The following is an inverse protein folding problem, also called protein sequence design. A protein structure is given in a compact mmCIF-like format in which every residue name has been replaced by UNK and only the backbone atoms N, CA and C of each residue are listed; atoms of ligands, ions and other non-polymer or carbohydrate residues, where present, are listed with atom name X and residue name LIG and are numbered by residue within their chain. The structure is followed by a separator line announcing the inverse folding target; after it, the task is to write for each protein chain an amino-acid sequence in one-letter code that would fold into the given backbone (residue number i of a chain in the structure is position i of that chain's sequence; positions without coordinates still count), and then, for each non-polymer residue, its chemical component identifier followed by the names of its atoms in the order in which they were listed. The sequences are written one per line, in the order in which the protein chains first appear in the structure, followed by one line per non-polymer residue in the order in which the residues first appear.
data_IF_759496504194
#
_entry.id   IF_759496504194
#
_cell.length_a   1.000
_cell.length_b   1.000
_cell.length_c   1.000
_cell.angle_alpha   90.00
_cell.angle_beta   90.00
_cell.angle_gamma   90.00
#
_symmetry.space_group_name_H-M   'P 1'
#
loop_
_entity.id
_entity.type
_entity.pdbx_description
1 polymer ?
#
# COMPACT_ATOMS: atom_id res chain seq x y z
N UNK A 1 -53.44 15.74 0.03
CA UNK A 1 -52.12 15.68 1.58
C UNK A 1 -51.25 15.38 0.58
N UNK A 2 -50.20 16.52 0.64
CA UNK A 2 -48.97 17.12 -0.56
C UNK A 2 -48.03 16.19 0.82
N UNK A 3 -47.56 15.01 0.73
CA UNK A 3 -46.18 14.79 1.64
C UNK A 3 -44.89 15.50 1.15
N UNK A 4 -44.48 16.02 2.52
CA UNK A 4 -43.06 16.92 2.23
C UNK A 4 -41.67 16.37 1.61
N UNK A 5 -41.24 16.48 0.52
CA UNK A 5 -40.06 15.84 0.31
C UNK A 5 -39.18 15.57 1.33
N UNK A 6 -38.26 14.33 1.69
CA UNK A 6 -37.75 14.62 2.23
C UNK A 6 -36.67 14.96 2.50
N UNK A 7 -35.63 15.60 4.04
CA UNK A 7 -35.33 16.22 3.91
C UNK A 7 -33.45 15.97 3.53
N UNK A 8 -32.89 17.01 2.41
CA UNK A 8 -31.70 16.34 2.34
C UNK A 8 -30.72 15.97 3.44
N UNK A 9 -29.90 15.08 2.70
CA UNK A 9 -29.13 14.40 3.80
C UNK A 9 -28.31 15.48 4.35
N UNK A 10 -27.66 15.15 5.85
CA UNK A 10 -26.90 16.11 6.24
C UNK A 10 -25.46 16.44 5.11
N UNK A 11 -24.91 17.60 5.68
CA UNK A 11 -23.55 17.24 4.58
C UNK A 11 -22.76 16.17 5.29
N UNK A 12 -22.11 15.88 4.53
CA UNK A 12 -21.08 14.95 5.05
C UNK A 12 -19.91 16.16 5.22
N UNK A 13 -19.42 15.45 6.98
CA UNK A 13 -18.23 16.53 7.45
C UNK A 13 -16.88 16.74 6.18
N UNK A 14 -16.28 17.28 6.14
CA UNK A 14 -15.38 17.73 5.21
C UNK A 14 -14.54 16.55 5.39
N UNK A 15 -14.03 15.57 5.09
CA UNK A 15 -13.52 14.17 5.44
C UNK A 15 -11.73 14.81 5.63
N UNK A 16 -11.48 15.05 6.17
CA UNK A 16 -9.69 15.80 6.34
C UNK A 16 -9.11 14.15 6.86
N UNK A 17 -7.93 14.54 6.09
CA UNK A 17 -6.64 13.58 6.04
C UNK A 17 -6.40 13.05 7.53
N UNK A 18 -6.85 14.12 8.37
CA UNK A 18 -6.47 13.92 9.78
C UNK A 18 -7.13 13.49 10.20
N UNK A 19 -8.67 13.16 9.79
CA UNK A 19 -9.74 12.49 10.07
C UNK A 19 -9.54 11.19 9.99
N UNK A 20 -9.09 10.46 8.69
CA UNK A 20 -8.64 9.04 8.48
C UNK A 20 -7.15 8.91 9.25
N UNK A 21 -6.69 9.21 9.48
CA UNK A 21 -5.56 8.69 10.05
C UNK A 21 -5.98 8.78 12.22
N UNK A 22 -6.72 9.71 12.08
CA UNK A 22 -7.29 9.78 14.18
C UNK A 22 -8.08 7.99 13.50
N UNK A 23 -8.89 8.08 12.34
CA UNK A 23 -9.81 6.58 12.85
C UNK A 23 -8.74 5.55 12.69
N UNK A 24 -7.88 5.60 11.89
CA UNK A 24 -7.02 4.48 11.47
C UNK A 24 -6.01 3.90 12.96
N UNK A 25 -5.60 5.14 13.71
CA UNK A 25 -5.00 5.09 14.84
C UNK A 25 -6.22 4.48 15.85
N UNK A 26 -7.02 5.17 15.96
CA UNK A 26 -8.45 4.42 17.06
C UNK A 26 -8.86 3.29 16.84
N UNK A 27 -8.91 2.78 15.88
CA UNK A 27 -8.85 1.22 15.28
C UNK A 27 -7.85 0.31 15.83
N UNK A 28 -6.53 0.75 15.02
CA UNK A 28 -5.29 -0.03 16.01
C UNK A 28 -5.07 0.28 17.12
N UNK A 29 -5.32 1.11 17.95
CA UNK A 29 -5.04 1.21 19.35
C UNK A 29 -6.79 0.23 20.03
N UNK A 30 -7.65 -0.07 20.15
CA UNK A 30 -8.94 -0.42 20.37
C UNK A 30 -8.83 -2.15 19.83
N UNK A 31 -7.62 -2.33 19.41
CA UNK A 31 -7.33 -3.99 19.26
C UNK A 31 -5.71 -4.31 19.00
N UNK A 32 -5.22 -3.14 19.88
CA UNK A 32 -3.42 -3.15 19.92
C UNK A 32 -2.86 -4.38 20.03
N UNK A 33 -3.28 -5.34 20.75
CA UNK A 33 -2.32 -6.58 20.85
C UNK A 33 -2.25 -7.58 19.44
N UNK A 34 -3.51 -6.94 19.40
CA UNK A 34 -3.84 -8.28 18.18
C UNK A 34 -3.10 -7.89 16.40
N UNK A 35 -2.93 -6.22 16.50
CA UNK A 35 -2.19 -5.36 15.63
C UNK A 35 -0.53 -5.79 15.71
N UNK A 36 -0.47 -5.51 17.22
CA UNK A 36 1.50 -5.71 17.35
C UNK A 36 1.43 -7.23 16.93
N UNK A 37 0.86 -7.91 17.17
CA UNK A 37 1.05 -9.64 16.78
C UNK A 37 1.22 -9.56 15.40
N UNK A 38 0.30 -8.89 14.70
CA UNK A 38 0.67 -9.26 13.05
C UNK A 38 1.47 -8.36 12.47
N UNK A 39 2.22 -7.43 13.24
CA UNK A 39 2.96 -6.38 12.83
C UNK A 39 4.39 -7.19 13.05
N UNK A 40 4.52 -7.59 14.35
CA UNK A 40 5.55 -8.44 14.46
C UNK A 40 5.58 -9.72 14.07
N UNK A 41 4.91 -10.24 13.47
CA UNK A 41 5.18 -11.41 12.56
C UNK A 41 5.52 -11.11 10.89
N UNK A 42 4.60 -10.27 10.21
CA UNK A 42 5.07 -10.01 8.88
C UNK A 42 6.04 -8.78 8.76
N UNK A 43 5.61 -7.57 9.41
CA UNK A 43 5.82 -6.12 9.01
C UNK A 43 7.14 -6.11 9.62
N UNK A 44 7.47 -6.51 10.97
CA UNK A 44 9.21 -6.52 11.89
C UNK A 44 9.99 -7.02 10.78
N UNK A 45 9.68 -8.25 10.35
CA UNK A 45 10.72 -9.07 9.40
C UNK A 45 11.04 -8.53 8.25
N UNK A 46 10.15 -8.16 7.31
CA UNK A 46 9.97 -6.48 6.40
C UNK A 46 11.23 -5.84 6.65
N UNK A 47 10.38 -4.43 7.63
CA UNK A 47 10.94 -3.71 8.05
C UNK A 47 12.56 -3.88 8.49
N UNK A 48 12.98 -4.73 9.06
CA UNK A 48 14.46 -5.12 9.21
C UNK A 48 15.56 -5.31 8.37
N UNK A 49 14.64 -6.20 7.28
CA UNK A 49 15.26 -6.53 5.97
C UNK A 49 15.37 -5.74 5.29
N UNK A 50 14.54 -4.37 4.84
CA UNK A 50 14.58 -3.36 4.24
C UNK A 50 15.66 -2.22 4.91
N UNK A 51 16.20 -2.45 6.22
CA UNK A 51 17.05 -2.07 7.01
C UNK A 51 18.61 -2.19 6.39
N UNK A 52 18.36 -3.49 7.03
CA UNK A 52 19.76 -4.40 6.86
C UNK A 52 20.66 -4.59 5.46
N UNK A 53 18.97 -4.57 4.59
CA UNK A 53 20.19 -4.94 3.07
C UNK A 53 21.46 -3.93 2.48
N UNK A 54 20.40 -2.57 3.00
CA UNK A 54 21.65 -1.44 2.06
C UNK A 54 22.76 -1.58 2.93
N UNK A 55 23.06 -1.89 4.56
CA UNK A 55 24.30 -2.28 5.25
C UNK A 55 25.23 -3.48 4.38
N UNK A 56 24.47 -4.47 4.38
CA UNK A 56 25.02 -5.76 3.84
C UNK A 56 25.38 -5.42 2.41
N UNK A 57 24.90 -4.72 1.74
CA UNK A 57 25.71 -4.63 0.29
C UNK A 57 26.46 -3.52 0.52
N UNK A 58 26.50 -2.27 1.71
CA UNK A 58 27.85 -1.67 1.45
C UNK A 58 29.26 -2.48 2.01
N UNK A 59 28.93 -3.45 3.04
CA UNK A 59 29.33 -4.58 3.63
C UNK A 59 30.51 -5.42 2.32
N UNK A 60 30.07 -5.98 1.52
CA UNK A 60 30.26 -6.77 0.64
C UNK A 60 31.11 -5.81 -0.53
N UNK A 61 30.55 -4.36 -1.28
CA UNK A 61 31.14 -3.59 -1.88
C UNK A 61 33.07 -3.23 -1.07
N UNK A 62 32.86 -2.89 0.32
CA UNK A 62 34.31 -2.17 0.92
C UNK A 62 35.09 -3.05 1.35
N UNK A 63 35.48 -4.42 0.22
CA UNK A 63 36.61 -4.84 0.19
C UNK A 63 37.67 -4.63 -0.95
N UNK A 64 37.96 -3.39 -1.35
CA UNK A 64 38.86 -2.81 -2.24
C UNK A 64 39.25 -1.41 -1.49
N UNK A 65 40.50 -1.40 -1.39
CA UNK A 65 41.26 -0.40 -0.86
C UNK A 65 40.74 0.68 -1.58
N UNK A 66 39.90 2.43 -1.44
CA UNK A 66 40.51 3.76 -1.55
C UNK A 66 39.68 3.98 -2.65
N UNK A 67 38.24 4.56 -2.16
CA UNK A 67 37.53 5.50 -2.80
C UNK A 67 36.33 5.73 -1.63
N UNK A 68 36.58 7.02 -1.27
CA UNK A 68 35.38 7.49 -0.80
C UNK A 68 34.75 8.33 -2.07
N UNK A 69 33.46 7.49 -2.08
CA UNK A 69 32.49 8.32 -2.54
C UNK A 69 31.31 7.23 -2.37
N UNK A 70 29.66 7.70 -1.97
CA UNK A 70 28.55 7.51 -1.77
C UNK A 70 27.86 7.25 -2.95
N UNK A 71 28.25 6.18 -3.89
CA UNK A 71 27.45 5.89 -5.62
C UNK A 71 26.53 4.76 -4.99
N UNK A 72 25.31 5.66 -5.00
CA UNK A 72 24.01 5.04 -5.12
C UNK A 72 23.67 3.74 -5.36
N UNK A 73 22.79 3.15 -5.56
CA UNK A 73 21.65 2.24 -5.63
C UNK A 73 21.89 1.80 -7.34
N UNK A 74 22.91 2.48 -8.22
CA UNK A 74 22.74 2.50 -9.16
C UNK A 74 24.29 1.33 -10.03
N UNK A 75 25.23 1.42 -8.81
CA UNK A 75 26.96 0.75 -9.57
C UNK A 75 26.11 -0.98 -9.57
N UNK A 76 24.79 -1.49 -9.13
CA UNK A 76 24.49 -2.80 -9.04
C UNK A 76 25.53 -3.92 -10.07
N UNK A 77 25.95 -3.37 -11.06
CA UNK A 77 26.34 -4.33 -12.44
C UNK A 77 28.02 -4.34 -12.55
N UNK A 78 28.64 -3.87 -11.52
CA UNK A 78 29.98 -4.33 -12.06
C UNK A 78 31.03 -4.70 -11.05
N UNK A 79 30.82 -6.15 -10.99
CA UNK A 79 31.55 -7.34 -10.23
C UNK A 79 31.65 -8.07 -9.05
N UNK A 80 30.82 -9.01 -9.31
CA UNK A 80 31.24 -10.61 -8.92
C UNK A 80 30.35 -11.59 -9.27
N UNK A 81 30.56 -12.67 -9.85
CA UNK A 81 29.57 -13.75 -9.82
C UNK A 81 28.34 -13.76 -10.53
N UNK A 82 28.20 -13.44 -11.44
CA UNK A 82 26.74 -12.83 -11.44
C UNK A 82 25.57 -13.62 -11.26
N UNK A 83 25.31 -15.36 -11.48
CA UNK A 83 24.45 -16.08 -11.07
C UNK A 83 23.53 -16.40 -9.77
N UNK A 84 24.85 -16.02 -8.94
CA UNK A 84 24.25 -15.93 -7.83
C UNK A 84 24.44 -15.03 -7.06
N UNK A 85 24.19 -13.92 -7.35
CA UNK A 85 24.13 -12.38 -7.10
C UNK A 85 22.89 -12.50 -7.38
N UNK A 86 22.44 -12.65 -8.64
CA UNK A 86 21.11 -12.41 -9.27
C UNK A 86 20.20 -13.35 -8.82
N UNK A 87 20.33 -14.75 -8.20
CA UNK A 87 19.57 -15.76 -7.33
C UNK A 87 19.13 -15.09 -6.03
N UNK A 88 19.71 -14.40 -5.17
CA UNK A 88 20.07 -14.35 -4.21
C UNK A 88 19.21 -12.63 -3.97
N UNK A 89 19.19 -11.56 -5.31
CA UNK A 89 18.93 -10.93 -5.52
C UNK A 89 16.80 -10.85 -5.56
N UNK A 90 16.97 -11.85 -6.48
CA UNK A 90 15.81 -12.19 -7.07
C UNK A 90 14.82 -13.06 -5.92
N UNK A 91 15.50 -13.89 -4.89
CA UNK A 91 15.15 -14.39 -3.24
C UNK A 91 14.83 -13.88 -2.63
N UNK A 92 15.72 -12.51 -2.07
CA UNK A 92 15.38 -11.37 -1.46
C UNK A 92 13.86 -10.50 -1.72
N UNK A 93 14.08 -10.20 -3.24
CA UNK A 93 12.86 -9.59 -3.86
C UNK A 93 11.82 -10.89 -3.65
N UNK A 94 11.54 -11.79 -3.18
CA UNK A 94 10.54 -12.67 -3.36
C UNK A 94 9.95 -12.72 -1.86
N UNK A 95 10.67 -12.82 -0.98
CA UNK A 95 10.75 -13.18 0.13
C UNK A 95 10.47 -11.56 0.34
N UNK A 96 10.67 -10.32 0.15
CA UNK A 96 10.22 -9.19 0.93
C UNK A 96 8.68 -8.81 0.03
N UNK A 97 8.47 -9.34 -0.93
CA UNK A 97 7.10 -9.49 -1.91
C UNK A 97 5.75 -10.19 -1.21
N UNK A 98 6.15 -11.56 -0.45
CA UNK A 98 5.45 -12.38 0.16
C UNK A 98 5.20 -12.17 1.51
N UNK A 99 5.96 -11.20 2.09
CA UNK A 99 6.07 -10.64 3.58
C UNK A 99 4.92 -9.47 3.33
N UNK A 100 5.17 -8.90 2.44
CA UNK A 100 4.39 -7.63 1.98
C UNK A 100 3.09 -8.21 1.80
N UNK A 101 2.69 -9.43 1.41
CA UNK A 101 1.45 -9.39 0.39
C UNK A 101 0.88 -10.15 1.85
N UNK A 102 1.48 -10.83 2.28
CA UNK A 102 0.62 -11.53 3.95
C UNK A 102 0.65 -10.53 5.02
N UNK A 103 1.21 -9.32 5.32
CA UNK A 103 1.22 -8.18 6.03
C UNK A 103 -0.17 -7.19 5.45
N UNK A 104 -0.27 -7.28 4.43
CA UNK A 104 -1.50 -6.55 3.73
C UNK A 104 -2.84 -7.19 3.48
N UNK A 105 -2.90 -8.61 3.45
CA UNK A 105 -4.12 -9.45 3.30
C UNK A 105 -4.71 -9.31 5.00
N UNK A 106 -3.38 -9.73 5.83
CA UNK A 106 -4.09 -9.88 7.57
C UNK A 106 -4.17 -8.78 8.03
N UNK A 107 -3.36 -7.38 7.71
CA UNK A 107 -4.03 -6.14 8.77
C UNK A 107 -5.40 -5.19 7.99
N UNK A 108 -5.55 -5.77 6.36
CA UNK A 108 -6.80 -5.09 5.67
C UNK A 108 -7.81 -5.77 6.20
N UNK A 109 -8.00 -7.75 6.23
CA UNK A 109 -8.90 -7.65 7.00
C UNK A 109 -9.37 -7.90 8.74
N UNK A 110 -8.33 -7.75 9.30
CA UNK A 110 -8.30 -7.23 10.67
C UNK A 110 -8.64 -5.77 10.85
N UNK A 111 -8.37 -5.20 9.71
CA UNK A 111 -9.06 -3.56 10.09
C UNK A 111 -10.39 -3.15 9.74
N UNK A 112 -10.88 -3.91 8.42
CA UNK A 112 -11.90 -4.65 8.21
C UNK A 112 -13.06 -5.03 8.72
N UNK A 113 -12.59 -6.09 10.06
CA UNK A 113 -13.29 -6.33 11.37
C UNK A 113 -13.57 -5.52 12.41
N UNK A 114 -12.40 -5.20 12.36
CA UNK A 114 -12.45 -3.75 13.76
C UNK A 114 -13.08 -2.63 13.63
N UNK A 115 -13.50 -2.06 11.90
CA UNK A 115 -14.82 -0.88 11.53
C UNK A 115 -15.77 -1.68 11.92
N UNK A 116 -16.31 -2.72 11.55
CA UNK A 116 -17.66 -3.13 12.11
C UNK A 116 -17.78 -3.97 13.22
N UNK A 117 -16.74 -3.19 14.22
CA UNK A 117 -17.21 -3.42 15.53
C UNK A 117 -16.69 -5.36 16.13
N UNK A 118 -16.46 -6.43 15.66
CA UNK A 118 -16.52 -7.67 15.33
C UNK A 118 -15.08 -7.73 16.24
N UNK A 119 -15.32 -8.87 17.23
CA UNK A 119 -13.85 -9.36 17.73
C UNK A 119 -12.43 -10.50 16.91
N UNK A 120 -11.82 -9.28 16.65
CA UNK A 120 -10.91 -9.45 15.36
C UNK A 120 -9.94 -11.17 16.20
N UNK A 121 -10.11 -11.64 15.62
CA UNK A 121 -9.67 -12.87 15.67
C UNK A 121 -8.39 -13.54 15.26
N UNK A 122 -7.21 -13.80 15.38
CA UNK A 122 -5.93 -14.25 14.88
C UNK A 122 -5.97 -15.26 13.69
N UNK A 123 -6.53 -15.97 13.73
CA UNK A 123 -6.62 -17.70 13.29
C UNK A 123 -7.53 -17.31 11.95
N UNK A 124 -8.99 -16.41 12.04
CA UNK A 124 -9.22 -16.02 10.84
C UNK A 124 -8.57 -14.92 10.18
N UNK A 125 -8.03 -13.98 10.36
CA UNK A 125 -7.11 -13.31 9.77
C UNK A 125 -5.75 -14.03 9.35
N UNK A 126 -4.82 -14.88 9.57
CA UNK A 126 -4.30 -15.91 8.58
C UNK A 126 -4.79 -16.73 7.45
N UNK A 127 -6.16 -17.05 8.26
CA UNK A 127 -6.70 -17.91 6.98
C UNK A 127 -6.80 -17.27 5.93
N UNK A 128 -7.27 -15.89 6.17
CA UNK A 128 -7.51 -14.96 4.87
C UNK A 128 -6.33 -14.81 4.27
N UNK A 129 -5.15 -14.70 4.19
CA UNK A 129 -4.24 -15.08 3.81
C UNK A 129 -4.06 -15.79 2.35
N UNK A 130 -4.47 -17.50 3.23
CA UNK A 130 -4.23 -18.14 1.66
C UNK A 130 -5.57 -17.92 1.09
N UNK A 131 -6.63 -17.39 0.87
CA UNK A 131 -7.60 -17.19 0.11
C UNK A 131 -7.17 -15.70 -0.23
N UNK A 132 -6.66 -14.63 -0.13
CA UNK A 132 -6.38 -14.01 -0.45
C UNK A 132 -5.19 -13.76 -1.63
N UNK A 133 -4.34 -14.86 -1.33
CA UNK A 133 -2.77 -15.13 -1.85
C UNK A 133 -2.74 -14.79 -3.32
N UNK A 134 -3.70 -15.87 -3.63
CA UNK A 134 -3.59 -16.08 -5.50
C UNK A 134 -3.82 -14.58 -6.22
N UNK A 135 -5.20 -13.85 -5.81
CA UNK A 135 -5.92 -12.59 -6.13
C UNK A 135 -4.85 -11.17 -5.82
N UNK A 136 -4.23 -11.53 -4.95
CA UNK A 136 -3.23 -10.34 -4.34
C UNK A 136 -2.18 -9.99 -5.63
N UNK A 137 -1.48 -11.97 -5.74
CA UNK A 137 -0.34 -11.55 -6.52
C UNK A 137 -0.52 -11.81 -7.82
N UNK A 138 -2.02 -12.34 -8.41
CA UNK A 138 -2.15 -11.53 -9.95
C UNK A 138 -2.45 -10.04 -9.80
N UNK A 139 -3.08 -9.33 -9.32
CA UNK A 139 -3.21 -7.83 -9.10
C UNK A 139 -2.02 -7.33 -8.99
N UNK A 140 -1.04 -7.57 -8.34
CA UNK A 140 0.44 -7.09 -7.95
C UNK A 140 0.99 -7.30 -10.04
N UNK A 141 0.87 -8.72 -9.76
CA UNK A 141 1.47 -8.60 -11.36
C UNK A 141 1.01 -7.81 -12.34
N UNK A 142 -0.20 -7.72 -12.65
CA UNK A 142 -0.84 -7.03 -13.20
C UNK A 142 -0.62 -5.26 -13.27
N UNK A 143 -0.35 -4.88 -12.17
CA UNK A 143 0.66 -3.69 -11.60
C UNK A 143 1.50 -3.53 -12.24
N UNK A 144 2.54 -4.47 -11.89
CA UNK A 144 3.56 -4.47 -12.39
C UNK A 144 3.91 -4.49 -13.85
N UNK A 145 3.24 -5.09 -14.26
CA UNK A 145 3.05 -5.11 -15.88
C UNK A 145 2.51 -4.24 -16.80
N UNK A 146 1.80 -3.65 -16.16
CA UNK A 146 1.33 -1.88 -16.60
C UNK A 146 2.64 -0.86 -16.61
N UNK A 147 3.22 -0.82 -15.08
CA UNK A 147 4.38 0.07 -14.73
C UNK A 147 5.67 -0.15 -16.08
N UNK A 148 6.09 -2.22 -16.07
CA UNK A 148 6.92 -2.36 -16.85
C UNK A 148 6.80 -1.40 -18.57
N UNK A 149 5.59 -1.56 -18.85
CA UNK A 149 4.85 -1.19 -20.16
C UNK A 149 4.98 0.03 -20.32
N UNK A 150 4.59 0.81 -19.44
CA UNK A 150 4.87 2.06 -19.57
C UNK A 150 6.46 2.61 -19.66
N UNK A 151 6.84 2.18 -18.91
CA UNK A 151 8.93 2.58 -18.60
C UNK A 151 9.65 1.57 -20.24
N UNK A 152 8.56 0.12 -20.67
CA UNK A 152 9.37 0.05 -22.02
C UNK A 152 9.01 1.19 -23.19
N UNK A 153 7.84 1.53 -23.35
CA UNK A 153 7.12 2.51 -24.19
C UNK A 153 8.13 3.81 -24.11
N UNK A 154 8.09 4.41 -22.90
CA UNK A 154 9.02 5.58 -22.86
C UNK A 154 10.44 5.25 -23.14
N UNK A 155 11.18 4.31 -22.87
CA UNK A 155 12.79 3.43 -23.28
C UNK A 155 12.81 2.96 -24.44
N UNK A 156 11.44 2.75 -25.21
CA UNK A 156 11.52 2.82 -26.69
C UNK A 156 11.95 4.25 -27.06
N UNK A 157 11.37 5.03 -26.63
CA UNK A 157 10.73 6.86 -27.52
C UNK A 157 12.50 6.93 -27.23
N UNK A 158 12.77 7.23 -26.24
CA UNK A 158 14.19 7.32 -25.96
C UNK A 158 15.04 6.58 -26.96
N UNK A 159 14.78 5.20 -26.84
CA UNK A 159 16.09 4.56 -27.97
C UNK A 159 16.10 4.72 -29.35
N UNK A 160 14.64 4.73 -29.92
CA UNK A 160 14.51 5.58 -31.33
C UNK A 160 15.04 7.19 -31.40
N UNK A 161 14.73 8.03 -30.52
CA UNK A 161 15.39 9.25 -30.43
C UNK A 161 16.71 9.52 -30.98
N UNK A 162 17.43 8.49 -29.80
CA UNK A 162 18.97 7.92 -29.69
C UNK A 162 19.53 7.58 -31.25
N UNK A 163 18.79 6.50 -31.80
CA UNK A 163 19.23 6.12 -33.10
C UNK A 163 18.79 7.06 -34.31
N UNK A 164 17.79 7.85 -34.72
CA UNK A 164 16.97 8.67 -35.36
C UNK A 164 18.69 10.09 -35.25
N UNK A 165 19.35 10.37 -34.14
CA UNK A 165 20.06 11.57 -33.94
C UNK A 165 21.30 11.03 -34.27
N UNK A 166 21.53 9.26 -34.13
CA UNK A 166 22.96 8.93 -34.65
C UNK A 166 22.96 8.69 -35.86
N UNK A 167 21.63 8.52 -36.65
CA UNK A 167 21.84 8.67 -38.06
C UNK A 167 21.81 9.73 -38.79
N UNK A 168 21.73 10.74 -38.46
CA UNK A 168 21.84 12.15 -38.78
C UNK A 168 23.30 12.77 -38.71
N UNK A 169 23.27 12.58 -37.35
CA UNK A 169 24.49 13.30 -36.68
C UNK A 169 25.66 12.33 -35.92
N UNK A 170 26.86 11.65 -36.72
CA UNK A 170 27.24 10.71 -36.99
C UNK A 170 28.36 10.18 -35.30
N UNK A 171 28.01 11.21 -34.69
CA UNK A 171 28.51 11.18 -32.79
C UNK A 171 27.88 11.76 -32.27
N UNK A 172 26.93 10.82 -31.35
CA UNK A 172 26.81 11.22 -29.91
C UNK A 172 27.67 11.16 -29.10
N UNK A 173 27.67 12.46 -27.87
CA UNK A 173 28.23 12.34 -26.64
C UNK A 173 27.40 11.88 -26.05
N UNK A 174 27.20 10.71 -25.25
CA UNK A 174 26.28 10.54 -24.41
C UNK A 174 27.04 11.31 -22.95
N UNK A 175 28.24 11.62 -22.63
CA UNK A 175 28.30 13.01 -21.45
C UNK A 175 27.69 13.90 -21.52
N UNK A 176 26.95 14.58 -22.67
CA UNK A 176 26.55 15.86 -22.72
C UNK A 176 25.51 16.39 -22.08
N UNK A 177 25.93 17.61 -21.12
CA UNK A 177 24.54 17.86 -20.71
C UNK A 177 22.88 17.84 -20.75
N UNK A 178 22.95 18.24 -22.39
CA UNK A 178 22.05 17.83 -23.11
C UNK A 178 21.24 16.60 -23.20
N UNK A 179 21.91 15.59 -23.25
CA UNK A 179 21.39 14.09 -23.52
C UNK A 179 20.90 13.60 -22.35
N UNK A 180 21.70 14.27 -21.06
CA UNK A 180 21.51 13.76 -19.83
C UNK A 180 20.46 14.53 -19.15
N UNK A 181 20.33 15.77 -19.37
CA UNK A 181 19.22 16.77 -19.29
C UNK A 181 17.56 16.03 -19.60
N UNK A 182 17.71 15.82 -21.07
CA UNK A 182 16.99 14.92 -22.11
C UNK A 182 16.31 13.29 -21.20
N UNK A 183 17.26 12.76 -20.68
CA UNK A 183 17.36 11.75 -19.82
C UNK A 183 16.60 11.66 -18.85
N UNK A 184 16.92 12.71 -17.88
CA UNK A 184 16.55 13.03 -16.64
C UNK A 184 14.99 13.66 -16.85
N UNK A 185 14.58 14.58 -18.32
CA UNK A 185 13.28 15.15 -18.25
C UNK A 185 12.42 13.71 -18.33
N UNK A 186 13.10 13.14 -19.13
CA UNK A 186 11.61 11.29 -19.78
C UNK A 186 11.65 10.52 -18.22
N UNK A 187 12.50 10.67 -17.77
CA UNK A 187 12.82 9.61 -16.03
C UNK A 187 11.62 10.40 -15.37
N UNK A 188 11.65 11.82 -15.26
CA UNK A 188 10.79 12.60 -14.05
C UNK A 188 9.47 12.56 -14.74
N UNK A 189 9.64 12.45 -15.52
CA UNK A 189 7.98 11.95 -16.54
C UNK A 189 7.49 10.59 -16.36
N UNK A 190 8.43 9.70 -16.19
CA UNK A 190 7.75 8.45 -15.18
C UNK A 190 7.31 8.61 -14.12
N UNK A 191 8.85 8.99 -13.32
CA UNK A 191 8.19 9.14 -11.91
C UNK A 191 6.86 9.35 -11.65
N UNK A 192 6.46 11.08 -12.25
CA UNK A 192 4.92 11.76 -12.35
C UNK A 192 3.95 10.56 -12.51
N UNK A 193 4.31 10.08 -13.45
CA UNK A 193 3.20 9.07 -14.25
C UNK A 193 2.58 7.98 -13.07
N UNK A 194 3.72 7.38 -12.79
CA UNK A 194 3.88 6.37 -11.30
C UNK A 194 3.43 6.76 -10.75
N UNK A 195 3.63 7.74 -9.82
CA UNK A 195 3.30 8.53 -8.46
C UNK A 195 1.49 8.54 -8.96
N UNK A 196 0.52 9.49 -9.95
CA UNK A 196 -0.16 9.20 -10.28
C UNK A 196 -1.34 8.53 -10.68
N UNK A 197 -0.66 6.80 -11.21
CA UNK A 197 -1.27 5.55 -11.39
C UNK A 197 -1.31 5.55 -9.70
N UNK A 198 -0.28 5.17 -8.58
CA UNK A 198 -0.31 5.00 -7.35
C UNK A 198 -1.14 5.48 -6.57
N UNK A 199 -2.09 6.58 -6.44
CA UNK A 199 -2.58 7.62 -6.05
C UNK A 199 -3.82 6.75 -6.47
N UNK A 200 -4.15 7.11 -7.78
CA UNK A 200 -5.54 5.99 -8.58
C UNK A 200 -6.09 4.72 -7.70
N UNK A 201 -5.00 3.99 -7.80
CA UNK A 201 -4.48 2.45 -7.58
C UNK A 201 -4.29 2.30 -5.51
N UNK A 202 -4.39 3.64 -5.31
CA UNK A 202 -4.02 3.46 -3.68
C UNK A 202 -5.06 2.00 -3.18
N UNK A 203 -6.34 1.73 -3.57
CA UNK A 203 -7.47 1.07 -2.76
C UNK A 203 -7.18 -0.42 -3.50
N UNK A 204 -6.42 -0.52 -4.26
CA UNK A 204 -6.11 -2.28 -4.76
C UNK A 204 -6.07 -3.07 -4.10
N UNK A 205 -5.08 -2.86 -2.89
CA UNK A 205 -4.81 -3.81 -2.36
C UNK A 205 -5.92 -4.27 -1.79
N UNK A 206 -6.47 -3.02 -0.58
CA UNK A 206 -8.10 -3.54 0.23
C UNK A 206 -9.07 -3.78 -0.74
N UNK A 207 -9.51 -3.49 -1.88
CA UNK A 207 -10.35 -3.87 -2.60
C UNK A 207 -10.41 -5.78 -2.79
N UNK A 208 -8.64 -5.99 -3.64
CA UNK A 208 -8.46 -7.45 -3.57
C UNK A 208 -8.71 -8.18 -2.12
N UNK A 209 -8.99 -7.99 -1.30
CA UNK A 209 -8.72 -8.44 0.17
C UNK A 209 -10.06 -8.70 0.59
N UNK A 210 -11.01 -7.11 0.31
CA UNK A 210 -12.05 -7.27 1.25
C UNK A 210 -13.08 -7.79 0.09
N UNK A 211 -12.93 -7.64 -1.15
CA UNK A 211 -13.75 -7.63 -2.05
C UNK A 211 -13.87 -9.16 -2.50
N UNK A 212 -12.55 -9.72 -2.55
CA UNK A 212 -12.11 -10.97 -3.38
C UNK A 212 -11.82 -10.57 -4.26
N UNK A 213 -11.99 -9.63 -5.21
CA UNK A 213 -11.91 -9.53 -6.87
C UNK A 213 -10.56 -9.43 -7.15
N UNK A 214 -10.01 -10.35 -8.98
CA UNK A 214 -8.71 -10.54 -9.07
C UNK A 214 -8.55 -9.80 -10.58
N UNK A 215 -7.41 -9.38 -11.13
CA UNK A 215 -6.92 -9.22 -12.40
C UNK A 215 -7.00 -7.53 -12.30
N UNK A 216 -7.74 -7.03 -13.75
CA UNK A 216 -7.46 -6.00 -13.80
C UNK A 216 -9.04 -4.77 -13.22
N UNK A 217 -10.16 -5.85 -12.90
CA UNK A 217 -11.11 -5.01 -12.31
C UNK A 217 -10.52 -4.22 -11.05
N UNK A 218 -9.96 -4.77 -9.97
CA UNK A 218 -9.97 -4.05 -8.56
C UNK A 218 -9.06 -2.78 -9.38
N UNK A 219 -8.35 -2.71 -10.14
CA UNK A 219 -7.36 -1.11 -10.95
C UNK A 219 -8.75 -0.35 -11.09
N UNK A 220 -10.10 -0.97 -12.30
CA UNK A 220 -10.76 0.12 -12.68
C UNK A 220 -11.97 0.35 -11.24
N UNK A 221 -12.34 -0.35 -10.34
CA UNK A 221 -12.57 -0.32 -9.24
C UNK A 221 -12.37 0.58 -8.17
N UNK A 222 -10.81 0.65 -8.30
CA UNK A 222 -10.08 1.79 -7.33
C UNK A 222 -10.10 3.20 -7.74
N UNK A 223 -9.79 3.21 -9.13
CA UNK A 223 -9.93 4.36 -9.72
C UNK A 223 -11.76 5.31 -9.60
N UNK A 224 -12.80 4.12 -9.75
CA UNK A 224 -13.99 4.79 -9.41
C UNK A 224 -14.15 5.25 -8.02
N UNK A 225 -13.34 4.52 -7.42
CA UNK A 225 -13.91 4.86 -5.29
C UNK A 225 -13.03 5.85 -5.15
N UNK A 226 -12.09 6.25 -5.72
CA UNK A 226 -11.12 7.04 -5.46
C UNK A 226 -11.58 8.37 -5.60
N UNK A 227 -12.83 8.72 -6.90
CA UNK A 227 -13.20 9.95 -7.17
C UNK A 227 -14.02 10.18 -6.80
N UNK A 228 -13.52 11.63 -5.94
CA UNK A 228 -14.11 12.59 -5.11
C UNK A 228 -13.40 12.92 -3.91
N UNK A 229 -12.64 11.52 -3.31
CA UNK A 229 -11.59 11.81 -2.23
C UNK A 229 -10.01 11.74 -2.88
N UNK A 230 -9.78 12.20 -4.51
CA UNK A 230 -8.16 11.66 -5.13
C UNK A 230 -6.99 12.73 -4.01
N UNK A 231 -7.96 13.80 -3.42
CA UNK A 231 -6.59 14.83 -2.48
C UNK A 231 -6.52 14.20 -1.21
N UNK A 232 -7.56 13.86 -0.41
CA UNK A 232 -6.97 12.91 0.39
C UNK A 232 -5.85 11.74 0.64
N UNK A 233 -6.32 11.27 -0.79
CA UNK A 233 -5.21 9.44 -1.04
C UNK A 233 -4.12 10.44 -1.54
N UNK A 234 -3.87 11.24 -2.14
CA UNK A 234 -2.89 12.12 -2.26
C UNK A 234 -1.80 12.36 -1.54
N UNK A 235 -2.55 12.86 0.12
CA UNK A 235 -1.65 13.42 0.88
C UNK A 235 -1.57 11.98 1.83
N UNK A 236 -2.02 11.21 1.65
CA UNK A 236 -2.03 9.72 2.63
C UNK A 236 -0.81 9.11 1.72
N UNK A 237 -0.46 9.20 1.09
CA UNK A 237 0.77 8.15 -0.08
C UNK A 237 1.84 9.13 0.00
N UNK A 238 1.49 10.78 -0.22
CA UNK A 238 2.78 11.62 0.19
C UNK A 238 3.15 11.84 1.75
N UNK A 239 2.22 11.15 2.48
CA UNK A 239 2.63 11.39 3.99
C UNK A 239 3.51 10.23 4.22
N UNK A 240 2.84 8.97 4.02
CA UNK A 240 3.58 7.63 4.62
C UNK A 240 4.33 7.54 3.38
N UNK A 241 4.62 7.63 2.40
CA UNK A 241 5.89 7.28 1.19
C UNK A 241 6.89 8.59 1.64
N UNK A 242 6.71 9.60 1.82
CA UNK A 242 7.74 10.30 1.75
C UNK A 242 8.11 10.60 3.19
N UNK A 243 7.81 10.02 4.50
CA UNK A 243 8.27 10.19 5.53
C UNK A 243 9.11 8.86 6.02
N UNK A 244 8.75 8.20 5.72
CA UNK A 244 9.75 6.68 5.79
C UNK A 244 11.48 6.87 4.75
N UNK A 245 10.86 7.14 3.69
CA UNK A 245 12.00 7.86 2.83
C UNK A 245 13.15 8.34 2.81
N UNK A 246 12.57 9.64 4.16
CA UNK A 246 13.58 10.81 4.91
C UNK A 246 14.33 9.79 5.59
N UNK A 247 13.50 8.60 6.42
CA UNK A 247 13.96 8.64 7.72
C UNK A 247 14.76 7.40 7.24
N UNK A 248 14.95 6.49 6.44
CA UNK A 248 16.10 5.92 5.48
C UNK A 248 16.86 6.44 5.07
N UNK A 249 17.15 7.30 4.57
CA UNK A 249 17.84 8.14 4.10
C UNK A 249 18.69 9.28 5.31
N UNK A 250 17.89 9.84 6.30
CA UNK A 250 18.73 10.11 7.12
C UNK A 250 19.26 8.99 8.11
N UNK A 251 19.14 7.96 8.38
CA UNK A 251 19.97 6.73 8.96
C UNK A 251 21.20 6.66 7.94
N UNK A 252 21.29 6.59 6.85
CA UNK A 252 22.34 5.89 5.68
C UNK A 252 23.28 7.58 6.06
N UNK A 253 22.58 8.51 6.15
CA UNK A 253 23.59 9.27 6.40
C UNK A 253 24.90 9.57 7.88
N UNK A 254 24.08 8.86 8.76
CA UNK A 254 24.41 8.77 10.26
C UNK A 254 25.33 7.50 10.23
N UNK A 255 25.47 6.83 9.70
CA UNK A 255 25.97 5.73 9.81
C UNK A 255 27.44 5.49 9.38
N UNK A 256 27.89 6.51 9.59
CA UNK A 256 29.61 6.88 9.73
C UNK A 256 30.55 6.06 11.20
N UNK A 257 29.07 5.74 12.06
CA UNK A 257 29.64 4.69 13.28
C UNK A 257 29.96 3.08 12.81
N UNK A 258 31.25 2.92 12.91
CA UNK A 258 31.56 1.28 12.60
C UNK A 258 30.88 0.58 13.12
N UNK A 259 30.21 -0.10 11.83
CA UNK A 259 29.24 -1.74 12.12
C UNK A 259 29.62 -2.53 13.72
N UNK A 260 30.84 -2.32 14.66
CA UNK A 260 30.78 -3.12 15.62
C UNK A 260 30.41 -2.15 17.11
N UNK A 261 29.73 -0.82 16.78
CA UNK A 261 29.25 -0.13 18.05
C UNK A 261 27.55 -0.77 18.25
N UNK A 262 27.50 -1.23 19.04
CA UNK A 262 26.24 -1.33 19.40
C UNK A 262 25.40 -0.03 19.35
N UNK A 263 25.62 1.27 19.09
CA UNK A 263 24.80 2.39 18.54
C UNK A 263 24.09 1.78 17.64
N UNK A 264 25.00 1.15 16.55
CA UNK A 264 24.24 0.60 15.60
C UNK A 264 23.35 -0.25 15.27
N UNK A 265 23.83 -1.37 16.49
CA UNK A 265 22.38 -2.03 16.32
C UNK A 265 21.17 -1.19 16.90
N UNK A 266 21.19 -0.42 17.54
CA UNK A 266 20.35 0.05 17.94
C UNK A 266 19.51 1.38 16.83
N UNK A 267 20.37 1.72 16.47
CA UNK A 267 19.89 2.68 15.84
C UNK A 267 19.07 1.27 14.10
N UNK A 268 19.27 0.64 14.15
CA UNK A 268 18.68 -0.17 12.96
C UNK A 268 17.79 -0.87 13.80
N UNK A 269 17.37 -1.52 15.05
CA UNK A 269 16.14 -1.61 15.67
C UNK A 269 15.21 -0.26 15.82
N UNK A 270 15.61 0.53 16.29
CA UNK A 270 14.44 1.69 16.11
C UNK A 270 14.25 2.33 14.98
N UNK A 271 15.13 2.04 14.00
CA UNK A 271 14.62 3.14 13.06
C UNK A 271 13.18 1.40 12.11
N UNK A 272 13.73 0.00 12.10
CA UNK A 272 13.28 -0.80 12.07
C UNK A 272 10.82 -0.87 12.63
N UNK A 273 11.39 -0.39 14.14
CA UNK A 273 10.14 -0.38 14.95
C UNK A 273 9.38 0.41 14.16
N UNK A 274 10.36 1.64 13.82
CA UNK A 274 9.26 2.99 13.24
C UNK A 274 8.54 3.09 12.13
N UNK A 275 9.53 2.19 11.12
CA UNK A 275 9.28 1.89 9.65
C UNK A 275 7.93 0.84 9.66
N UNK A 276 7.61 -0.13 10.69
CA UNK A 276 6.93 -1.09 11.36
C UNK A 276 5.27 -0.59 11.24
N UNK A 277 5.83 0.88 12.20
CA UNK A 277 4.52 1.59 12.74
C UNK A 277 3.95 2.65 11.75
N UNK A 278 4.71 2.75 10.83
CA UNK A 278 4.36 3.69 9.50
C UNK A 278 3.53 2.35 8.34
N UNK A 279 4.53 1.60 8.49
CA UNK A 279 3.93 0.69 7.45
C UNK A 279 2.09 0.29 7.67
N UNK A 280 2.30 -0.42 9.29
CA UNK A 280 0.75 -0.65 9.83
C UNK A 280 0.17 0.84 9.77
N UNK A 281 0.20 1.60 10.13
CA UNK A 281 -0.73 2.90 9.95
C UNK A 281 -0.72 3.24 8.33
N UNK A 282 -0.06 3.01 7.45
CA UNK A 282 -0.36 3.06 6.05
C UNK A 282 -1.58 2.09 5.72
N UNK A 283 -1.15 0.67 5.76
CA UNK A 283 -2.47 -0.48 5.37
C UNK A 283 -3.57 -0.12 6.08
N UNK A 284 -3.90 0.40 7.67
CA UNK A 284 -5.00 0.86 8.06
C UNK A 284 -5.76 1.85 8.19
N UNK A 285 -4.93 2.82 7.11
CA UNK A 285 -5.50 4.21 6.82
C UNK A 285 -5.94 3.78 5.50
N UNK A 286 -5.40 3.37 4.51
CA UNK A 286 -6.18 2.94 2.93
C UNK A 286 -7.41 2.13 3.18
N UNK A 287 -7.30 1.25 4.33
CA UNK A 287 -8.40 0.37 4.95
C UNK A 287 -9.99 1.49 4.90
N UNK A 288 -9.59 2.50 5.71
CA UNK A 288 -10.64 3.19 6.82
C UNK A 288 -10.71 4.92 5.38
N UNK A 289 -9.78 4.82 4.90
CA UNK A 289 -10.04 5.47 3.17
C UNK A 289 -11.17 4.94 2.45
N UNK A 290 -11.02 3.07 2.00
CA UNK A 290 -11.72 2.60 1.36
C UNK A 290 -13.30 2.73 2.20
N UNK A 291 -13.36 2.31 3.36
CA UNK A 291 -14.82 2.86 3.98
C UNK A 291 -15.28 3.85 3.63
N UNK A 292 -14.70 5.12 3.66
CA UNK A 292 -15.12 6.18 3.51
C UNK A 292 -15.80 6.51 2.41
N UNK A 293 -14.32 5.68 1.36
CA UNK A 293 -15.08 5.87 -0.59
C UNK A 293 -16.03 5.52 -0.48
N UNK A 294 -16.58 4.11 0.12
CA UNK A 294 -17.73 3.22 0.10
C UNK A 294 -18.59 4.27 0.39
N UNK A 295 -18.77 4.29 1.66
CA UNK A 295 -19.72 5.48 2.16
C UNK A 295 -20.18 6.91 1.41
N UNK A 296 -18.85 7.51 0.85
CA UNK A 296 -19.61 8.61 -0.05
C UNK A 296 -20.54 8.19 -1.38
N UNK A 297 -20.11 6.66 -1.88
CA UNK A 297 -20.94 6.30 -2.92
C UNK A 297 -22.01 5.67 -2.67
N UNK A 298 -22.93 5.82 -1.28
CA UNK A 298 -23.67 5.09 -1.03
C UNK A 298 -23.77 3.41 -0.87
N UNK A 299 -22.68 2.78 -1.62
CA UNK A 299 -22.33 1.61 -1.10
C UNK A 299 -22.22 0.59 0.31
N UNK A 300 -21.53 1.67 1.14
CA UNK A 300 -21.45 0.96 2.39
C UNK A 300 -22.99 0.99 3.62
N UNK A 301 -23.85 1.72 3.40
CA UNK A 301 -24.89 1.56 3.59
C UNK A 301 -25.74 -0.18 3.27
N UNK A 302 -25.75 -0.13 1.80
CA UNK A 302 -26.64 -1.09 1.24
C UNK A 302 -26.07 -2.17 1.87
N UNK A 303 -24.35 -2.23 1.79
CA UNK A 303 -23.58 -3.50 2.73
C UNK A 303 -23.63 -3.70 3.98
N UNK A 304 -23.71 -2.50 5.18
CA UNK A 304 -24.29 -2.51 6.37
C UNK A 304 -25.63 -3.25 6.65
N UNK A 305 -26.66 -2.90 6.14
CA UNK A 305 -28.04 -3.41 6.05
C UNK A 305 -28.19 -4.80 5.67
N UNK A 306 -27.22 -5.23 4.72
CA UNK A 306 -26.91 -7.20 4.30
C UNK A 306 -26.55 -7.57 5.56
N UNK A 307 -25.35 -7.35 5.78
CA UNK A 307 -24.48 -7.74 6.62
C UNK A 307 -25.54 -8.58 8.21
N UNK A 308 -26.09 -6.71 8.66
CA UNK A 308 -26.89 -7.28 9.23
C UNK A 308 -28.34 -7.80 9.09
N UNK A 309 -28.87 -7.97 7.84
CA UNK A 309 -29.96 -8.85 7.40
C UNK A 309 -29.94 -10.26 7.44
N UNK A 310 -28.48 -10.73 7.37
CA UNK A 310 -27.80 -11.91 7.26
C UNK A 310 -27.76 -12.52 8.55
N UNK A 311 -27.71 -11.52 10.08
CA UNK A 311 -27.14 -12.18 10.90
C UNK A 311 -28.72 -11.74 11.69
N UNK A 312 -29.86 -11.72 11.05
CA UNK A 312 -30.80 -11.94 11.39
C UNK A 312 -32.00 -12.81 10.81
N UNK A 313 -31.93 -14.35 11.85
CA UNK A 313 -32.25 -15.15 11.43
C UNK A 313 -33.44 -14.81 11.10
N UNK A 314 -34.45 -14.92 10.21
CA UNK A 314 -35.77 -14.60 9.61
C UNK A 314 -36.43 -15.79 10.73
N UNK A 315 -37.18 -14.96 11.72
CA UNK A 315 -38.02 -15.99 12.51
C UNK A 315 -38.98 -16.37 11.93
N UNK A 316 -38.97 -17.52 11.74
CA UNK A 316 -40.28 -17.87 11.08
C UNK A 316 -41.52 -17.39 11.51
N UNK A 317 -42.26 -16.23 10.61
CA UNK A 317 -43.75 -16.06 11.14
C UNK A 317 -44.26 -17.40 11.03
N UNK A 318 -44.70 -17.57 12.75
CA UNK A 318 -45.93 -18.55 12.85
C UNK A 318 -46.93 -18.06 12.46
N UNK A 319 -47.26 -18.71 10.82
CA UNK A 319 -48.23 -18.45 9.95
C UNK A 319 -49.78 -19.11 10.51
N UNK A 320 -49.90 -19.57 11.43
CA UNK A 320 -50.97 -19.76 12.25
C UNK A 320 -51.37 -18.91 13.41
N UNK A 321 -50.90 -17.76 14.00
CA UNK A 321 -51.50 -16.62 14.57
C UNK A 321 -52.24 -15.56 14.20
N UNK A 322 -53.41 -15.02 13.91
CA UNK A 322 -54.30 -14.21 13.78
C UNK A 322 -53.66 -12.96 14.60
N UNK A 323 -53.82 -11.57 13.52
CA UNK A 323 -53.44 -10.71 14.51
C UNK A 323 -54.61 -10.45 15.18
N UNK A 324 -54.22 -10.47 16.94
CA UNK A 324 -55.00 -10.02 17.84
C UNK A 324 -54.90 -8.49 17.56
N UNK A 325 -56.33 -7.64 16.81
CA UNK A 325 -56.97 -6.36 17.48
C UNK A 325 -57.21 -5.94 18.73
N UNK A 326 -56.43 -5.27 19.25
CA UNK A 326 -56.78 -5.22 20.68
C UNK A 326 -57.42 -3.57 20.48
N UNK A 327 -58.78 -3.71 20.63
CA UNK A 327 -59.21 -2.14 20.20
C UNK A 327 -59.04 -1.61 21.76
N UNK A 328 -58.62 -0.79 22.03
CA UNK A 328 -58.17 -0.16 23.31
C UNK A 328 -59.45 1.51 23.48
N UNK A 329 -60.85 0.67 24.15
CA UNK A 329 -61.43 1.26 24.29
C UNK A 329 -61.25 2.55 25.20
N UNK A 330 -61.15 3.77 25.18
CA UNK A 330 -61.40 4.46 26.03
C UNK A 330 -62.50 5.24 27.18
N UNK A 331 -62.85 4.90 28.04
CA UNK A 331 -63.87 5.72 28.59
C UNK A 331 -63.21 6.33 29.31
#
# INVERSE_FOLDING_TARGET
MDIPPPPPPPPVPALDFLTVISEARRIVNAHSRHFLALSVLFLLPLSFSLTVYPTLLSLTSSAGPNSAAPQSLLSLHHRSDSSNTIAATLAFTAFLSLFSLFAASSITHSTVQGFYGRPVKLLPAIKSIFTSFFPLSVTVLCIQLIQGLILAILGLFVFLVVKLVELIWHRIEYSSPYFVGFVALITLAFVVIVFYLQVEWALVYVLVVAESVWGFYPLKRSTYLVKGMRKVALCLNLFFGFAPGILLCASSMHSNTGWKSWAFVVEIVALSSVLTMFMLLHLAANVVLYMYCKAIHGELAMEIAEEFARDYVSLPFDEGKVPHVVSVAYT
#
